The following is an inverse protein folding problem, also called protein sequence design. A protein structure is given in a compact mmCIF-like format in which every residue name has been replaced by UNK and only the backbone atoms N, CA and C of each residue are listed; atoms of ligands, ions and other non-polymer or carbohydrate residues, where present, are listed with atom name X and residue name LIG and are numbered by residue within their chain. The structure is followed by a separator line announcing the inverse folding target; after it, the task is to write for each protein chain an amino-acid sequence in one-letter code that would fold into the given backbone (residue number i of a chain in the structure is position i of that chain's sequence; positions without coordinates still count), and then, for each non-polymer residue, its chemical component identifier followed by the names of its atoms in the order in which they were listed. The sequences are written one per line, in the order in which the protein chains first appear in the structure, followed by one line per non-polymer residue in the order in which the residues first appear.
data_IF_410292641795
#
_entry.id   IF_410292641795
#
_cell.length_a   1.000
_cell.length_b   1.000
_cell.length_c   1.000
_cell.angle_alpha   90.00
_cell.angle_beta   90.00
_cell.angle_gamma   90.00
#
_symmetry.space_group_name_H-M   'P 1'
#
loop_
_entity.id
_entity.type
_entity.pdbx_description
1 polymer ?
#
# COMPACT_ATOMS: atom_id res chain seq x y z
N UNK A 1 -28.65 -10.92 -24.27
CA UNK A 1 -28.06 -12.04 -23.19
C UNK A 1 -27.19 -10.97 -22.70
N UNK A 2 -27.08 -9.89 -21.53
CA UNK A 2 -26.21 -9.13 -20.94
C UNK A 2 -26.88 -8.58 -19.52
N UNK A 3 -27.90 -9.77 -19.28
CA UNK A 3 -28.19 -9.36 -17.74
C UNK A 3 -27.91 -10.69 -16.78
N UNK A 4 -26.90 -11.13 -16.61
CA UNK A 4 -26.42 -12.00 -16.02
C UNK A 4 -25.47 -11.98 -14.95
N UNK A 5 -24.81 -10.60 -14.72
CA UNK A 5 -23.65 -9.84 -14.07
C UNK A 5 -23.93 -9.20 -13.07
N UNK A 6 -25.18 -8.75 -12.73
CA UNK A 6 -25.42 -7.68 -11.43
C UNK A 6 -26.43 -8.28 -10.23
N UNK A 7 -26.22 -9.60 -10.70
CA UNK A 7 -26.33 -10.15 -8.85
C UNK A 7 -25.57 -10.74 -7.36
N UNK A 8 -24.41 -10.81 -8.25
CA UNK A 8 -23.32 -11.34 -7.48
C UNK A 8 -22.87 -10.20 -6.16
N UNK A 9 -23.85 -9.84 -5.18
CA UNK A 9 -23.83 -9.46 -3.69
C UNK A 9 -23.26 -9.71 -3.36
N UNK A 10 -22.03 -8.84 -2.99
CA UNK A 10 -20.77 -9.01 -2.38
C UNK A 10 -20.89 -8.91 -0.73
N UNK A 11 -21.79 -9.02 -0.05
CA UNK A 11 -21.92 -9.53 1.14
C UNK A 11 -21.05 -10.79 2.11
N UNK A 12 -21.20 -12.02 1.16
CA UNK A 12 -20.66 -13.02 2.06
C UNK A 12 -19.81 -13.82 0.88
N UNK A 13 -18.79 -12.94 -0.13
CA UNK A 13 -17.60 -13.17 -0.47
C UNK A 13 -15.98 -12.59 0.44
N UNK A 14 -16.89 -11.13 1.25
CA UNK A 14 -15.51 -10.69 2.17
C UNK A 14 -14.99 -11.19 3.02
N UNK A 15 -16.06 -12.15 4.08
CA UNK A 15 -15.86 -12.68 5.22
C UNK A 15 -14.40 -13.78 5.04
N UNK A 16 -14.48 -14.52 4.25
CA UNK A 16 -12.87 -15.01 4.39
C UNK A 16 -12.21 -14.42 3.98
N UNK A 17 -11.58 -13.42 3.28
CA UNK A 17 -10.88 -12.91 2.89
C UNK A 17 -10.76 -11.75 4.26
N UNK A 18 -11.55 -11.04 4.72
CA UNK A 18 -11.09 -10.58 6.49
C UNK A 18 -10.83 -11.15 7.48
N UNK A 19 -10.90 -12.74 7.44
CA UNK A 19 -10.07 -13.83 8.13
C UNK A 19 -8.76 -14.27 7.71
N UNK A 20 -8.84 -13.97 6.51
CA UNK A 20 -7.43 -14.70 5.66
C UNK A 20 -6.54 -13.20 5.99
N UNK A 21 -6.51 -12.10 5.68
CA UNK A 21 -6.23 -11.13 5.62
C UNK A 21 -5.42 -10.19 7.09
N UNK A 22 -6.84 -10.74 8.04
CA UNK A 22 -6.58 -10.76 9.52
C UNK A 22 -7.31 -8.84 9.61
N UNK A 23 -8.00 -8.37 8.97
CA UNK A 23 -8.32 -6.94 9.00
C UNK A 23 -10.14 -6.67 8.86
N UNK A 24 -10.73 -5.49 9.04
CA UNK A 24 -11.87 -5.84 9.35
C UNK A 24 -12.72 -5.13 7.90
N UNK A 25 -11.88 -4.66 6.92
CA UNK A 25 -12.71 -4.23 5.71
C UNK A 25 -11.45 -5.00 4.29
N UNK A 26 -12.27 -5.28 3.39
CA UNK A 26 -11.69 -5.88 2.23
C UNK A 26 -12.77 -5.48 0.69
N UNK A 27 -11.78 -4.58 0.08
CA UNK A 27 -12.39 -4.71 -1.63
C UNK A 27 -12.15 -5.92 -2.73
N UNK A 28 -12.37 -6.35 -3.40
CA UNK A 28 -12.65 -7.53 -4.45
C UNK A 28 -13.08 -7.12 -5.41
N UNK A 29 -13.51 -6.19 -5.83
CA UNK A 29 -14.16 -5.79 -7.32
C UNK A 29 -12.54 -5.19 -8.17
N UNK A 30 -11.76 -4.82 -7.89
CA UNK A 30 -10.36 -4.66 -8.78
C UNK A 30 -9.66 -6.12 -9.03
N UNK A 31 -9.57 -6.01 -10.65
CA UNK A 31 -9.63 -6.95 -11.57
C UNK A 31 -7.92 -6.83 -11.30
N UNK A 32 -6.97 -6.76 -10.97
CA UNK A 32 -5.73 -6.61 -10.92
C UNK A 32 -5.36 -6.23 -9.83
N UNK A 33 -3.44 -6.73 -9.45
CA UNK A 33 -2.93 -5.87 -8.10
C UNK A 33 -2.25 -4.69 -8.92
N UNK A 34 -2.10 -4.77 -9.94
CA UNK A 34 -2.43 -3.03 -10.13
C UNK A 34 -3.33 -2.07 -10.07
N UNK A 35 -4.61 -2.29 -10.31
CA UNK A 35 -5.54 -1.78 -10.04
C UNK A 35 -5.99 -1.71 -8.43
N UNK A 36 -5.75 -2.39 -7.66
CA UNK A 36 -5.26 -2.06 -6.09
C UNK A 36 -4.74 -0.97 -6.03
N UNK A 37 -3.43 -0.92 -6.35
CA UNK A 37 -2.40 0.36 -6.28
C UNK A 37 -3.10 1.56 -6.33
N UNK A 38 -3.67 1.22 -7.54
CA UNK A 38 -4.26 3.03 -8.69
C UNK A 38 -5.67 3.29 -7.47
N UNK A 39 -6.14 2.20 -7.17
CA UNK A 39 -7.60 2.66 -6.71
C UNK A 39 -6.88 3.53 -5.21
N UNK A 40 -6.10 2.62 -4.25
CA UNK A 40 -5.20 3.15 -2.97
C UNK A 40 -4.49 4.67 -3.28
N UNK A 41 -3.83 4.24 -4.34
CA UNK A 41 -3.09 5.69 -4.60
C UNK A 41 -4.08 7.35 -4.93
N UNK A 42 -5.40 6.72 -5.49
CA UNK A 42 -6.11 7.56 -6.18
C UNK A 42 -7.20 8.24 -4.82
N UNK A 43 -7.51 7.14 -4.02
CA UNK A 43 -7.94 7.49 -2.54
C UNK A 43 -7.64 7.84 -1.60
N UNK A 44 -6.05 8.08 -2.07
CA UNK A 44 -5.50 8.79 -0.62
C UNK A 44 -5.27 10.38 -1.07
N UNK A 45 -5.37 10.44 -2.57
CA UNK A 45 -5.04 12.12 -3.00
C UNK A 45 -6.64 12.52 -2.70
N UNK A 46 -7.47 11.67 -2.86
CA UNK A 46 -8.98 12.52 -2.62
C UNK A 46 -8.85 12.86 -1.09
N UNK A 47 -8.50 11.49 -0.24
CA UNK A 47 -8.46 12.39 1.21
C UNK A 47 -7.69 13.04 1.40
N UNK A 48 -6.27 13.30 1.19
CA UNK A 48 -5.70 14.58 1.30
C UNK A 48 -6.34 15.70 0.75
N UNK A 49 -6.83 15.62 -0.23
CA UNK A 49 -8.11 16.72 -1.32
C UNK A 49 -8.90 17.30 -0.09
N UNK A 50 -9.83 16.00 0.46
CA UNK A 50 -10.70 16.02 0.96
C UNK A 50 -11.47 17.29 1.70
N UNK A 51 -10.54 18.54 2.25
CA UNK A 51 -11.22 19.39 2.67
C UNK A 51 -11.29 21.18 1.85
N UNK A 52 -10.33 20.68 0.78
CA UNK A 52 -10.31 21.79 0.23
C UNK A 52 -10.22 21.01 -1.63
N UNK A 53 -11.81 21.14 -2.52
CA UNK A 53 -12.00 20.82 -3.11
C UNK A 53 -12.15 22.07 -4.63
N UNK A 54 -11.57 23.00 -4.17
CA UNK A 54 -11.71 24.57 -5.10
C UNK A 54 -10.11 24.36 -5.72
N UNK A 55 -9.68 24.03 -5.20
CA UNK A 55 -8.40 23.99 -5.62
C UNK A 55 -7.73 22.80 -7.15
N UNK A 56 -6.84 22.81 -7.72
CA UNK A 56 -6.09 21.67 -8.57
C UNK A 56 -5.63 20.95 -7.30
N UNK A 57 -6.30 19.40 -7.18
CA UNK A 57 -6.05 18.56 -6.63
C UNK A 57 -4.51 18.38 -6.12
N UNK A 58 -3.96 18.52 -5.17
CA UNK A 58 -2.37 18.37 -4.47
C UNK A 58 -2.08 16.78 -4.62
N UNK A 59 -1.10 16.27 -5.31
CA UNK A 59 -0.47 14.96 -5.23
C UNK A 59 0.06 14.77 -3.99
N UNK A 60 0.65 13.34 -3.99
CA UNK A 60 1.01 13.00 -3.00
C UNK A 60 2.34 13.55 -2.71
N UNK A 61 3.01 13.81 -1.00
CA UNK A 61 4.02 14.46 -1.27
C UNK A 61 5.28 12.94 -1.26
N UNK A 62 5.95 13.32 -0.56
CA UNK A 62 7.07 12.11 -0.43
C UNK A 62 6.74 10.73 0.02
N UNK A 63 6.90 9.68 -1.03
CA UNK A 63 6.72 8.13 -1.04
C UNK A 63 7.66 7.70 -0.59
N UNK A 64 8.17 6.68 0.71
CA UNK A 64 9.18 5.65 1.00
C UNK A 64 8.78 4.66 0.15
N UNK A 65 9.80 4.08 -0.90
CA UNK A 65 9.46 2.43 -1.00
C UNK A 65 10.67 1.77 -1.36
N UNK A 66 10.25 0.12 -1.91
CA UNK A 66 11.37 -0.08 -2.55
C UNK A 66 11.72 -0.08 -4.19
N UNK A 67 13.31 0.61 -4.01
CA UNK A 67 13.94 0.70 -5.12
C UNK A 67 13.81 -0.68 -6.17
N UNK A 68 13.64 -0.45 -7.58
CA UNK A 68 13.64 -1.37 -8.49
C UNK A 68 14.43 -2.64 -8.39
N UNK A 69 15.71 -2.29 -8.44
CA UNK A 69 16.99 -2.40 -8.26
C UNK A 69 16.86 -3.84 -7.54
N UNK A 70 16.53 -2.99 -6.18
CA UNK A 70 16.29 -4.28 -5.21
C UNK A 70 15.46 -4.94 -5.16
N UNK A 71 14.53 -5.58 -5.97
CA UNK A 71 13.68 -6.26 -5.71
C UNK A 71 12.11 -5.63 -5.63
N UNK A 72 12.44 -4.02 -5.42
CA UNK A 72 10.86 -3.31 -5.50
C UNK A 72 10.10 -3.44 -6.79
N UNK A 73 8.98 -3.28 -6.52
CA UNK A 73 7.82 -3.96 -7.46
C UNK A 73 7.50 -2.72 -8.20
N UNK A 74 7.44 -3.04 -9.47
CA UNK A 74 7.13 -2.15 -10.67
C UNK A 74 5.60 -0.62 -10.18
N UNK A 75 4.61 -1.61 -10.16
CA UNK A 75 2.81 -1.33 -9.94
C UNK A 75 3.60 -0.34 -8.48
N UNK A 76 4.13 0.37 -7.68
CA UNK A 76 4.81 0.91 -6.40
C UNK A 76 5.28 1.60 -6.75
N UNK A 77 5.98 1.87 -8.47
CA UNK A 77 7.16 2.88 -8.63
C UNK A 77 6.81 4.16 -9.72
N UNK A 78 7.33 5.36 -9.97
CA UNK A 78 7.37 6.49 -10.44
C UNK A 78 6.68 6.18 -11.79
N UNK A 79 7.00 5.59 -12.84
CA UNK A 79 7.16 4.53 -13.80
C UNK A 79 5.69 3.27 -14.21
N UNK A 80 5.05 3.39 -13.02
CA UNK A 80 3.75 2.52 -12.51
C UNK A 80 2.91 2.98 -12.24
N UNK A 81 2.11 2.36 -11.51
CA UNK A 81 0.96 2.87 -11.27
C UNK A 81 0.88 4.57 -9.85
N UNK A 82 2.02 4.03 -9.46
CA UNK A 82 2.37 5.90 -8.95
C UNK A 82 2.67 6.84 -9.50
N UNK A 83 3.09 6.69 -11.06
CA UNK A 83 3.01 8.21 -11.26
C UNK A 83 1.98 9.33 -11.90
N UNK A 84 0.70 8.82 -11.29
CA UNK A 84 0.07 10.20 -11.69
C UNK A 84 -0.84 10.68 -10.23
N UNK A 85 -0.10 10.13 -9.41
CA UNK A 85 -0.43 10.34 -7.81
C UNK A 85 0.83 10.74 -6.83
N UNK A 86 2.19 10.80 -7.53
CA UNK A 86 2.90 11.41 -7.16
C UNK A 86 3.62 12.90 -7.21
N UNK A 87 3.76 13.61 -6.43
CA UNK A 87 4.36 15.01 -6.76
C UNK A 87 5.67 15.14 -7.26
N UNK A 88 5.53 16.00 -8.02
CA UNK A 88 6.74 16.63 -9.20
C UNK A 88 7.78 17.23 -9.19
N UNK A 89 8.72 17.84 -8.78
CA UNK A 89 9.52 19.01 -9.01
C UNK A 89 9.73 19.67 -10.44
N UNK A 90 8.69 20.53 -9.64
CA UNK A 90 8.87 21.34 -11.31
C UNK A 90 9.96 22.19 -11.68
N UNK A 91 11.34 22.11 -11.47
CA UNK A 91 12.25 22.57 -12.06
C UNK A 91 13.08 21.36 -12.37
N UNK A 92 13.14 20.12 -11.60
CA UNK A 92 14.28 19.11 -11.60
C UNK A 92 13.73 18.08 -12.28
N UNK A 93 11.93 17.74 -12.79
CA UNK A 93 11.38 17.19 -13.25
C UNK A 93 11.24 15.53 -11.85
N UNK A 94 12.14 15.87 -10.95
CA UNK A 94 12.24 14.19 -10.45
C UNK A 94 10.66 14.46 -9.34
N UNK A 95 10.59 13.15 -9.10
CA UNK A 95 9.48 12.53 -8.47
C UNK A 95 9.30 12.47 -6.80
N UNK A 96 8.84 13.17 -6.10
CA UNK A 96 8.91 12.83 -5.23
C UNK A 96 8.92 11.42 -3.57
N UNK A 97 9.98 9.70 -4.99
CA UNK A 97 9.76 9.06 -4.18
C UNK A 97 11.55 8.91 -3.45
N UNK A 98 11.97 8.70 -2.63
CA UNK A 98 12.54 8.39 -1.87
C UNK A 98 12.38 6.69 -1.68
N UNK A 99 13.92 6.16 -1.88
CA UNK A 99 13.58 4.58 -1.47
C UNK A 99 14.82 4.45 -0.01
N UNK A 100 14.02 2.90 0.14
CA UNK A 100 14.49 2.18 1.42
C UNK A 100 16.17 1.94 1.38
N UNK A 101 16.50 2.69 2.47
CA UNK A 101 18.06 2.17 2.54
C UNK A 101 18.12 0.37 2.61
N UNK A 102 19.45 0.06 2.45
CA UNK A 102 19.85 -1.16 2.27
C UNK A 102 21.09 -1.62 2.98
N UNK A 103 20.94 -2.76 3.79
CA UNK A 103 21.82 -3.09 4.30
C UNK A 103 23.08 -3.48 3.59
N UNK A 104 24.23 -3.34 3.63
CA UNK A 104 26.00 -3.53 2.92
C UNK A 104 25.88 -4.56 2.50
N UNK A 105 25.58 -6.07 3.51
CA UNK A 105 26.15 -6.96 3.52
C UNK A 105 24.38 -7.95 2.92
N UNK A 106 23.32 -7.06 2.96
CA UNK A 106 22.29 -7.99 2.05
C UNK A 106 21.45 -6.74 1.31
N UNK A 107 21.90 -6.76 -0.09
CA UNK A 107 20.52 -5.71 -0.62
C UNK A 107 19.30 -5.71 -0.67
N UNK A 108 18.75 -7.07 -0.46
CA UNK A 108 17.67 -7.15 -0.32
C UNK A 108 17.06 -6.95 0.89
N UNK A 109 17.77 -6.42 2.07
CA UNK A 109 17.36 -6.46 3.61
C UNK A 109 17.06 -5.04 3.66
N UNK A 110 15.60 -4.09 4.21
CA UNK A 110 15.89 -2.54 4.07
C UNK A 110 16.94 -2.72 6.03
N UNK A 111 17.16 -1.56 5.44
CA UNK A 111 18.48 -1.40 7.36
C UNK A 111 17.08 -0.28 7.57
N UNK A 112 16.78 -0.60 8.80
CA UNK A 112 15.61 0.53 9.62
C UNK A 112 17.12 0.84 10.32
N UNK A 113 17.87 1.46 10.82
CA UNK A 113 18.27 2.65 11.29
C UNK A 113 18.52 3.72 10.21
N UNK A 114 18.87 3.53 9.19
CA UNK A 114 19.21 4.50 8.12
C UNK A 114 17.93 4.81 7.62
N UNK A 115 16.45 3.74 7.53
CA UNK A 115 15.44 4.00 7.17
C UNK A 115 14.76 5.21 7.98
N UNK A 116 14.40 5.24 9.51
CA UNK A 116 14.46 5.98 10.43
C UNK A 116 14.97 7.65 10.35
N UNK A 117 16.13 7.52 9.71
CA UNK A 117 17.18 8.98 9.25
C UNK A 117 16.36 9.36 8.31
N UNK A 118 15.77 8.80 7.02
CA UNK A 118 15.36 9.17 5.84
C UNK A 118 13.80 9.48 6.07
N UNK A 119 12.93 8.81 6.68
CA UNK A 119 11.77 9.13 7.42
C UNK A 119 11.86 10.58 8.06
N UNK A 120 12.70 10.65 8.83
CA UNK A 120 12.65 12.01 9.97
C UNK A 120 13.28 13.01 8.73
N UNK A 121 13.68 13.01 8.21
CA UNK A 121 14.12 13.99 7.31
C UNK A 121 13.16 14.06 5.88
N UNK A 122 12.45 13.18 5.30
CA UNK A 122 11.17 13.53 4.36
C UNK A 122 9.97 13.64 4.94
N UNK A 123 9.60 12.74 5.71
CA UNK A 123 8.51 13.05 6.26
C UNK A 123 7.28 12.41 5.31
N UNK A 124 7.54 10.86 4.71
CA UNK A 124 6.84 10.55 3.93
C UNK A 124 5.22 10.64 3.98
N UNK A 125 4.52 11.10 2.80
CA UNK A 125 2.79 10.98 3.29
C UNK A 125 2.08 9.25 3.08
N UNK A 126 3.27 8.15 2.66
CA UNK A 126 3.23 7.37 2.42
C UNK A 126 4.56 6.56 2.30
N UNK A 127 4.18 4.85 2.98
CA UNK A 127 5.28 4.35 3.32
C UNK A 127 4.89 2.79 2.78
N UNK A 128 5.33 2.57 1.14
CA UNK A 128 4.96 1.00 0.84
C UNK A 128 5.97 -0.26 0.70
N UNK A 129 5.57 -0.71 1.54
CA UNK A 129 6.23 -2.22 1.73
C UNK A 129 6.03 -2.82 0.73
N UNK A 130 7.04 -3.89 0.56
CA UNK A 130 6.55 -4.93 -0.59
C UNK A 130 7.56 -4.90 -1.82
N UNK A 131 8.06 -5.91 -2.32
CA UNK A 131 8.81 -6.17 -3.60
C UNK A 131 8.55 -7.61 -4.38
N UNK A 132 8.61 -7.46 -5.73
CA UNK A 132 8.59 -8.54 -6.75
C UNK A 132 9.24 -9.41 -6.12
N UNK A 133 10.84 -9.50 -5.90
CA UNK A 133 11.72 -10.48 -5.27
C UNK A 133 11.58 -10.29 -3.52
N UNK A 134 10.89 -10.73 -2.94
CA UNK A 134 10.83 -10.95 -2.03
C UNK A 134 11.35 -12.13 -1.10
N UNK A 135 13.24 -11.80 -0.07
CA UNK A 135 14.07 -12.79 0.28
C UNK A 135 14.01 -12.56 1.62
N UNK A 136 13.64 -11.68 2.46
CA UNK A 136 13.29 -11.15 3.77
C UNK A 136 12.06 -10.88 3.73
N UNK A 137 11.16 -10.60 5.50
CA UNK A 137 10.41 -10.36 6.00
C UNK A 137 10.39 -8.54 5.43
N UNK A 138 9.84 -8.04 5.59
CA UNK A 138 10.02 -5.96 5.14
C UNK A 138 9.45 -5.70 6.99
N UNK A 139 10.34 -4.79 7.34
CA UNK A 139 10.46 -4.28 8.97
C UNK A 139 9.22 -3.52 9.24
N UNK A 140 7.62 -3.58 8.91
CA UNK A 140 6.79 -3.12 9.34
C UNK A 140 6.38 -2.44 10.69
N UNK A 141 7.02 -3.62 11.39
CA UNK A 141 6.26 -3.44 12.91
C UNK A 141 7.68 -1.82 13.42
N UNK A 142 8.86 -2.23 13.23
CA UNK A 142 9.64 -1.65 13.51
C UNK A 142 9.85 -0.39 13.03
N UNK A 143 9.48 -0.04 11.91
CA UNK A 143 9.14 1.16 11.14
C UNK A 143 7.63 1.74 11.58
N UNK A 144 6.62 1.26 11.84
CA UNK A 144 5.17 1.57 12.57
C UNK A 144 5.60 2.29 14.16
N UNK A 145 6.19 1.61 15.03
CA UNK A 145 7.09 1.96 16.13
C UNK A 145 7.15 3.55 16.05
N UNK A 146 8.32 3.15 15.51
CA UNK A 146 8.83 4.69 15.04
C UNK A 146 8.47 6.17 14.66
N UNK A 147 7.12 5.67 13.33
CA UNK A 147 6.50 6.99 13.41
C UNK A 147 5.57 7.05 14.25
N UNK A 148 4.92 6.20 14.94
CA UNK A 148 4.12 6.30 15.71
C UNK A 148 4.33 7.14 17.23
N UNK A 149 5.80 6.96 17.57
CA UNK A 149 6.85 7.25 18.63
C UNK A 149 7.08 8.96 18.13
N UNK A 150 7.48 8.93 16.84
CA UNK A 150 7.63 10.60 16.33
C UNK A 150 6.42 11.29 15.67
N UNK A 151 5.27 10.70 16.10
CA UNK A 151 4.31 11.42 15.48
C UNK A 151 4.13 11.89 14.41
N UNK A 152 4.61 10.86 13.20
CA UNK A 152 4.57 11.25 11.93
C UNK A 152 3.70 10.70 11.84
N UNK A 153 2.39 11.85 10.70
CA UNK A 153 1.41 11.31 9.85
C UNK A 153 1.18 10.36 8.91
N UNK A 154 2.29 9.26 8.83
CA UNK A 154 2.52 8.59 7.46
C UNK A 154 1.22 7.46 7.30
N UNK A 155 1.07 6.70 6.27
CA UNK A 155 0.07 5.90 5.92
C UNK A 155 0.87 4.72 5.82
N UNK A 156 1.28 3.85 5.98
CA UNK A 156 1.82 2.38 5.91
C UNK A 156 0.75 1.84 5.27
N UNK A 157 1.45 1.01 3.72
CA UNK A 157 0.68 0.17 2.77
C UNK A 157 1.86 -1.12 3.22
N UNK A 158 1.26 -1.92 2.44
CA UNK A 158 1.96 -3.31 2.13
C UNK A 158 1.47 -4.12 0.77
N UNK A 159 2.38 -3.78 -0.48
CA UNK A 159 1.86 -4.53 -1.64
C UNK A 159 2.31 -5.81 -1.58
N UNK A 160 1.27 -6.23 -0.98
CA UNK A 160 1.52 -8.27 -1.16
C UNK A 160 1.38 -8.67 -2.45
N UNK A 161 1.29 -8.41 -3.96
CA UNK A 161 1.07 -9.08 -5.02
C UNK A 161 2.04 -9.91 -5.11
N UNK A 162 3.07 -10.40 -4.93
CA UNK A 162 4.12 -11.66 -4.81
C UNK A 162 3.68 -12.56 -3.94
N UNK A 163 3.13 -12.05 -3.01
CA UNK A 163 3.27 -12.84 -1.58
C UNK A 163 2.25 -13.02 -1.10
N UNK A 164 1.18 -12.82 -1.25
CA UNK A 164 -0.06 -12.54 -0.81
C UNK A 164 -0.71 -14.14 -0.20
N UNK A 165 -0.53 -14.99 -1.07
CA UNK A 165 -0.14 -16.66 -0.26
C UNK A 165 0.33 -16.88 0.91
N UNK A 166 1.18 -16.33 0.91
CA UNK A 166 2.17 -16.25 2.56
C UNK A 166 1.71 -15.76 3.33
N UNK A 167 0.43 -14.70 3.51
CA UNK A 167 -0.03 -13.95 4.37
C UNK A 167 -0.03 -15.22 6.05
N UNK A 168 0.40 -14.52 6.84
CA UNK A 168 -0.08 -15.81 8.11
C UNK A 168 1.60 -16.28 9.15
N UNK A 169 1.41 -17.07 9.97
CA UNK A 169 2.30 -17.31 10.60
C UNK A 169 3.97 -17.57 10.01
N UNK A 170 3.84 -18.24 9.08
CA UNK A 170 5.24 -18.92 8.40
C UNK A 170 5.59 -17.41 7.61
N UNK A 171 5.17 -16.60 7.27
CA UNK A 171 5.84 -15.71 7.02
C UNK A 171 5.29 -14.76 7.24
N UNK A 172 4.80 -13.57 6.72
CA UNK A 172 4.49 -12.41 7.46
C UNK A 172 2.49 -11.84 8.04
N UNK A 173 2.70 -11.25 8.59
CA UNK A 173 1.01 -10.44 9.20
C UNK A 173 0.94 -9.12 8.89
N UNK A 174 1.28 -8.20 8.33
CA UNK A 174 0.96 -7.00 8.03
C UNK A 174 0.14 -5.99 8.74
N UNK A 175 -1.16 -6.43 8.98
CA UNK A 175 -1.96 -5.72 9.87
C UNK A 175 -1.57 -5.52 11.41
N UNK A 176 -1.24 -7.10 11.63
CA UNK A 176 -0.55 -7.26 13.23
C UNK A 176 0.16 -6.26 13.28
N UNK A 177 1.19 -6.14 12.28
CA UNK A 177 2.72 -5.44 12.17
C UNK A 177 2.42 -4.04 12.42
N UNK A 178 1.26 -3.63 12.00
CA UNK A 178 0.62 -1.80 11.72
C UNK A 178 0.77 -1.22 10.32
N UNK A 179 0.48 -2.28 9.32
CA UNK A 179 0.39 -1.57 8.49
C UNK A 179 -1.47 -1.43 8.27
N UNK A 180 -1.46 -0.08 7.65
CA UNK A 180 -3.12 0.55 7.38
C UNK A 180 -3.51 -0.25 6.28
N UNK A 181 -3.35 -0.92 5.13
CA UNK A 181 -3.41 -0.88 4.01
C UNK A 181 -2.83 -2.25 3.54
N UNK A 182 -3.32 -2.94 2.75
CA UNK A 182 -2.67 -4.49 2.07
C UNK A 182 -3.25 -4.44 0.99
N UNK A 183 -2.12 -4.16 -0.22
CA UNK A 183 -2.80 -4.39 -1.85
C UNK A 183 -2.09 -6.36 -1.94
N UNK A 184 -3.21 -6.51 -3.16
CA UNK A 184 -2.34 -8.29 -3.40
C UNK A 184 -2.91 -8.06 -4.68
N UNK A 185 -2.47 -9.29 -5.62
CA UNK A 185 -2.78 -9.87 -6.57
C UNK A 185 -2.99 -11.61 -6.11
N UNK A 186 -4.34 -11.94 -7.02
CA UNK A 186 -4.35 -13.08 -6.26
C UNK A 186 -4.32 -14.16 -7.30
N UNK A 187 -3.83 -14.03 -8.34
CA UNK A 187 -3.19 -15.10 -9.55
C UNK A 187 -1.18 -15.33 -9.37
N UNK A 188 -1.01 -15.66 -8.68
CA UNK A 188 0.46 -15.60 -8.48
C UNK A 188 0.86 -16.77 -6.62
N UNK A 189 1.19 -15.98 -5.91
CA UNK A 189 1.48 -17.51 -4.95
C UNK A 189 -0.04 -17.60 -4.04
N UNK A 190 -1.21 -16.29 -4.47
CA UNK A 190 -1.95 -17.45 -3.75
C UNK A 190 -2.97 -17.91 -4.64
N UNK A 191 -2.87 -18.44 -5.91
CA UNK A 191 -2.95 -19.47 -6.41
C UNK A 191 -4.38 -19.44 -7.26
N UNK A 192 -4.94 -18.12 -6.91
CA UNK A 192 -6.67 -17.93 -7.08
C UNK A 192 -6.59 -17.38 -9.15
N UNK A 193 -7.65 -16.88 -9.14
CA UNK A 193 -8.26 -15.95 -10.60
C UNK A 193 -7.41 -14.96 -10.73
N UNK A 194 -7.19 -14.41 -11.92
CA UNK A 194 -6.52 -13.15 -12.20
C UNK A 194 -7.25 -12.38 -11.02
N UNK A 195 -7.20 -11.51 -10.44
CA UNK A 195 -7.86 -10.36 -9.60
C UNK A 195 -7.29 -9.59 -8.41
N UNK A 196 -7.42 -8.43 -8.35
CA UNK A 196 -6.46 -7.84 -6.70
C UNK A 196 -7.66 -7.53 -5.49
N UNK A 197 -7.18 -7.49 -4.64
CA UNK A 197 -8.06 -7.23 -3.32
C UNK A 197 -6.88 -6.41 -2.68
N UNK A 198 -7.80 -5.31 -1.93
CA UNK A 198 -7.13 -4.12 -1.11
C UNK A 198 -7.60 -4.66 0.37
N UNK A 199 -7.19 -5.14 1.15
CA UNK A 199 -7.58 -4.94 2.53
C UNK A 199 -7.44 -3.50 3.31
N UNK A 200 -7.73 -3.21 4.13
CA UNK A 200 -8.07 -1.90 4.95
C UNK A 200 -7.92 -2.09 6.99
N UNK A 201 -7.11 -1.95 7.62
CA UNK A 201 -7.20 -1.74 8.96
C UNK A 201 -8.24 -0.62 9.30
N UNK A 202 -9.16 -0.03 9.10
CA UNK A 202 -9.88 1.05 9.28
C UNK A 202 -11.22 0.90 9.68
N UNK A 203 -11.71 1.13 10.71
CA UNK A 203 -13.01 0.81 11.74
C UNK A 203 -14.05 2.57 11.50
N UNK A 204 -15.24 2.44 11.45
CA UNK A 204 -15.98 3.40 11.84
C UNK A 204 -15.66 4.49 12.39
N UNK A 205 -15.25 4.59 13.51
CA UNK A 205 -14.93 5.07 14.75
C UNK A 205 -13.64 5.93 14.23
N UNK A 206 -12.81 5.58 13.10
CA UNK A 206 -11.18 5.63 12.92
C UNK A 206 -11.48 7.00 12.60
N UNK A 207 -10.46 8.38 12.23
CA UNK A 207 -10.25 9.48 11.73
C UNK A 207 -10.33 9.18 9.74
N UNK A 208 -9.67 8.04 9.81
CA UNK A 208 -9.31 7.52 8.30
C UNK A 208 -10.54 6.57 7.55
N UNK A 209 -11.86 6.44 8.12
CA UNK A 209 -12.53 6.10 7.85
C UNK A 209 -13.27 6.55 6.39
N UNK A 210 -13.45 7.86 6.25
CA UNK A 210 -13.24 7.83 4.73
C UNK A 210 -12.44 7.90 3.66
N UNK A 211 -11.41 7.30 3.87
CA UNK A 211 -10.49 7.10 3.22
C UNK A 211 -11.24 5.35 2.83
N UNK A 212 -11.35 4.77 3.68
CA UNK A 212 -12.25 3.26 2.99
C UNK A 212 -13.27 3.85 2.11
N UNK A 213 -13.94 4.44 2.76
CA UNK A 213 -15.26 4.77 1.85
C UNK A 213 -15.11 5.10 0.37
N UNK A 214 -13.55 6.21 0.08
CA UNK A 214 -13.12 6.28 -0.95
C UNK A 214 -12.59 5.00 -1.99
N UNK A 215 -11.98 4.02 -1.27
CA UNK A 215 -11.64 3.22 -2.13
C UNK A 215 -13.16 2.46 -2.54
N UNK A 216 -13.96 2.18 -1.93
CA UNK A 216 -15.00 1.49 -2.37
C UNK A 216 -16.32 2.20 -3.30
N UNK A 217 -15.65 3.19 -3.69
CA UNK A 217 -16.20 4.89 -4.53
C UNK A 217 -15.73 3.98 -5.76
#
# INVERSE_FOLDING_TARGET
MIRMYSTIRAPSSSTPWRQYLGCPQVETRVISGQMSNMATFSALMDWKNRLDRKHTPQRLGYVLNNHIIRGGHLSAQPMGALKDYIAVDPVTERTAVVNFPVCRDDLFRIDVEETKKVIDRYRPELIIFGKSMVLRREPVAEIRRFVTEQNIPTTIMYDMAHVLGLVGDHFQKPFEEGAEIVTGSTHKTFFGPQRGVIGVNYRREDLKWGLWETIQS
#
